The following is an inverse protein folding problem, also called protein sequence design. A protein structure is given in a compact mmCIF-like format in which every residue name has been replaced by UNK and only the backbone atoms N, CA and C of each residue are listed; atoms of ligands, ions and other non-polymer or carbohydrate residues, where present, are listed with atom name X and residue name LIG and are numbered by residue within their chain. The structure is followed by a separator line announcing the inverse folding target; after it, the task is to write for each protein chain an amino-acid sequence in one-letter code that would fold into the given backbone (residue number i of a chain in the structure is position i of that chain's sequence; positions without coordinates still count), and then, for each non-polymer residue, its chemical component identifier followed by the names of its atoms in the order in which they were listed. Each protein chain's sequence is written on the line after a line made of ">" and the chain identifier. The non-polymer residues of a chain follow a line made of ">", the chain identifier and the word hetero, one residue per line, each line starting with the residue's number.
data_IF_668844053111
#
_entry.id   IF_668844053111
#
_cell.length_a   1.000
_cell.length_b   1.000
_cell.length_c   1.000
_cell.angle_alpha   90.00
_cell.angle_beta   90.00
_cell.angle_gamma   90.00
#
_symmetry.space_group_name_H-M   'P 1'
#
loop_
_entity.id
_entity.type
_entity.pdbx_description
1 polymer ?
#
# COMPACT_ATOMS: atom_id res chain seq x y z
N UNK A 1 5.07 18.39 20.17
CA UNK A 1 3.60 17.85 19.90
C UNK A 1 3.50 17.00 20.98
N UNK A 2 2.72 17.09 22.11
CA UNK A 2 2.68 15.72 22.77
C UNK A 2 1.16 15.01 22.59
N UNK A 3 1.71 13.71 21.89
CA UNK A 3 0.40 13.11 21.38
C UNK A 3 -0.33 11.94 22.90
N UNK A 4 -1.10 12.46 23.42
CA UNK A 4 -1.49 12.04 24.78
C UNK A 4 -1.81 10.62 24.30
N UNK A 5 -1.88 10.02 25.64
CA UNK A 5 -1.99 8.58 25.98
C UNK A 5 -3.21 8.12 25.74
N UNK A 6 -4.64 8.76 25.60
CA UNK A 6 -5.64 8.80 25.07
C UNK A 6 -5.57 8.90 22.83
N UNK A 7 -4.39 9.80 23.02
CA UNK A 7 -4.33 9.39 21.17
C UNK A 7 -3.66 8.44 20.42
N UNK A 8 -2.62 7.95 21.26
CA UNK A 8 -2.12 6.62 21.17
C UNK A 8 -3.22 5.13 21.40
N UNK A 9 -4.11 5.66 21.73
CA UNK A 9 -5.01 4.36 22.28
C UNK A 9 -6.05 4.05 21.14
N UNK A 10 -6.42 5.72 20.97
CA UNK A 10 -7.57 5.72 19.74
C UNK A 10 -6.56 5.11 18.22
N UNK A 11 -5.42 5.89 17.98
CA UNK A 11 -4.75 5.44 17.18
C UNK A 11 -4.24 4.20 16.54
N UNK A 12 -4.16 3.52 17.20
CA UNK A 12 -4.12 2.09 17.56
C UNK A 12 -5.05 0.85 17.53
N UNK A 13 -6.13 1.31 18.51
CA UNK A 13 -7.36 0.71 17.95
C UNK A 13 -8.28 0.96 16.18
N UNK A 14 -8.37 2.00 15.59
CA UNK A 14 -8.61 2.83 14.84
C UNK A 14 -8.16 1.44 13.47
N UNK A 15 -6.46 1.24 13.85
CA UNK A 15 -5.59 0.90 12.62
C UNK A 15 -5.75 -0.84 12.94
N UNK A 16 -5.76 -1.06 14.03
CA UNK A 16 -6.67 -2.20 14.07
C UNK A 16 -8.01 -2.49 13.76
N UNK A 17 -8.80 -2.03 13.41
CA UNK A 17 -10.53 -1.85 12.95
C UNK A 17 -10.34 -1.57 11.64
N UNK A 18 -9.25 -1.18 11.27
CA UNK A 18 -9.37 -1.05 9.42
C UNK A 18 -9.17 -1.83 8.69
N UNK A 19 -7.90 -2.84 9.63
CA UNK A 19 -7.22 -3.73 8.81
C UNK A 19 -8.25 -4.92 8.26
N UNK A 20 -8.05 -4.53 6.61
CA UNK A 20 -9.14 -5.23 5.76
C UNK A 20 -8.36 -6.90 5.36
N UNK A 21 -7.18 -6.91 6.23
CA UNK A 21 -6.56 -8.45 5.94
C UNK A 21 -7.43 -9.47 7.11
N UNK A 22 -7.92 -8.55 8.17
CA UNK A 22 -8.54 -9.38 9.31
C UNK A 22 -10.23 -9.56 8.36
N UNK A 23 -11.11 -8.75 7.76
CA UNK A 23 -11.99 -8.90 7.47
C UNK A 23 -12.54 -10.37 6.56
N UNK A 24 -13.81 -10.76 6.80
CA UNK A 24 -14.01 -12.28 6.28
C UNK A 24 -14.40 -11.48 4.84
N UNK A 25 -15.71 -10.76 5.05
CA UNK A 25 -16.57 -10.02 4.16
C UNK A 25 -15.41 -9.33 2.71
N UNK A 26 -14.66 -9.26 2.95
CA UNK A 26 -13.60 -8.53 1.91
C UNK A 26 -13.55 -8.78 0.59
N UNK A 27 -13.82 -8.00 -0.47
CA UNK A 27 -13.90 -7.71 -1.88
C UNK A 27 -12.63 -8.35 -2.43
N UNK A 28 -12.65 -9.66 -2.46
CA UNK A 28 -11.40 -10.48 -3.69
C UNK A 28 -10.96 -10.00 -4.94
N UNK A 29 -12.19 -9.23 -5.52
CA UNK A 29 -12.11 -9.03 -6.94
C UNK A 29 -11.62 -7.64 -7.34
N UNK A 30 -11.59 -6.94 -6.13
CA UNK A 30 -10.91 -5.58 -6.42
C UNK A 30 -9.74 -5.31 -6.74
N UNK A 31 -8.28 -5.22 -7.73
CA UNK A 31 -7.37 -5.39 -7.94
C UNK A 31 -6.54 -4.15 -6.75
N UNK A 32 -5.51 -4.39 -6.66
CA UNK A 32 -4.45 -4.01 -5.85
C UNK A 32 -3.08 -3.43 -6.20
N UNK A 33 -3.01 -1.83 -5.90
CA UNK A 33 -1.21 -1.84 -6.76
C UNK A 33 -0.29 -1.28 -5.24
N UNK A 34 -0.04 -2.00 -4.83
CA UNK A 34 1.04 -1.77 -3.76
C UNK A 34 1.92 -1.20 -4.15
N UNK A 35 2.51 0.18 -3.63
CA UNK A 35 3.50 1.01 -4.15
C UNK A 35 4.39 1.71 -2.95
N UNK A 36 5.93 1.72 -3.36
CA UNK A 36 6.68 2.04 -1.94
C UNK A 36 7.80 2.38 -2.62
N UNK A 37 8.58 3.24 -1.43
CA UNK A 37 10.14 3.54 -2.02
C UNK A 37 10.74 2.81 -1.15
N UNK A 38 11.75 1.73 -2.22
CA UNK A 38 12.69 0.94 -1.67
C UNK A 38 13.60 1.15 -0.24
N UNK A 39 13.76 2.89 -0.12
CA UNK A 39 14.54 3.48 0.85
C UNK A 39 13.56 3.70 1.96
N UNK A 40 12.36 3.94 2.00
CA UNK A 40 11.30 3.89 3.18
C UNK A 40 12.00 3.01 4.43
N UNK A 41 12.28 4.14 5.38
CA UNK A 41 12.44 3.10 6.67
C UNK A 41 11.19 2.39 7.68
N UNK A 42 9.92 3.13 6.87
CA UNK A 42 8.46 2.80 7.48
C UNK A 42 8.16 1.34 7.06
N UNK A 43 8.72 1.41 5.94
CA UNK A 43 7.75 0.10 5.33
C UNK A 43 9.16 -1.00 5.39
N UNK A 44 10.16 -1.11 6.61
CA UNK A 44 11.53 -1.47 6.29
C UNK A 44 12.38 -1.78 5.24
N UNK A 45 12.80 -0.92 4.59
CA UNK A 45 13.05 -0.82 3.32
C UNK A 45 12.64 -1.97 2.35
N UNK A 46 11.40 -1.71 1.86
CA UNK A 46 10.70 -2.66 1.30
C UNK A 46 10.20 -4.03 1.41
N UNK A 47 10.71 -4.29 2.35
CA UNK A 47 10.45 -5.58 3.05
C UNK A 47 8.82 -5.59 3.81
N UNK A 48 8.26 -4.56 4.60
CA UNK A 48 6.96 -4.88 4.72
C UNK A 48 5.72 -4.55 3.57
N UNK A 49 6.59 -3.39 2.60
CA UNK A 49 5.49 -3.85 1.35
C UNK A 49 5.26 -5.32 0.47
N UNK A 50 6.57 -6.33 0.41
CA UNK A 50 6.66 -7.17 0.38
C UNK A 50 5.99 -8.27 0.63
N UNK A 51 5.76 -8.22 2.28
CA UNK A 51 4.96 -9.14 3.07
C UNK A 51 3.44 -8.64 2.82
N UNK A 52 2.94 -7.85 2.71
CA UNK A 52 1.47 -7.30 2.31
C UNK A 52 1.06 -7.73 1.08
N UNK A 53 1.90 -7.72 -0.27
CA UNK A 53 1.92 -8.55 -0.96
C UNK A 53 1.34 -9.67 -1.06
N UNK A 54 2.51 -10.51 -0.44
CA UNK A 54 1.74 -11.90 0.30
C UNK A 54 0.87 -12.13 0.88
N UNK A 55 0.41 -11.28 1.98
CA UNK A 55 -0.57 -11.64 2.83
C UNK A 55 -1.87 -11.42 2.09
N UNK A 56 -1.92 -10.39 1.09
CA UNK A 56 -3.52 -10.12 -0.37
C UNK A 56 -2.88 -11.82 -0.36
N UNK A 57 -2.15 -11.95 -1.13
CA UNK A 57 -2.63 -13.15 -2.46
C UNK A 57 -2.75 -14.66 -1.35
N UNK A 58 -2.02 -14.58 -0.25
CA UNK A 58 -2.39 -15.86 0.42
C UNK A 58 -4.18 -15.67 1.14
N UNK A 59 -4.05 -14.41 1.22
CA UNK A 59 -5.89 -14.19 1.53
C UNK A 59 -6.87 -14.65 0.35
N UNK A 60 -6.67 -15.05 -0.87
CA UNK A 60 -7.19 -15.04 -1.91
C UNK A 60 -7.60 -14.28 -3.12
N UNK A 61 -6.26 -12.70 -3.03
CA UNK A 61 -6.82 -11.89 -4.15
C UNK A 61 -5.81 -12.60 -5.56
N UNK A 62 -6.82 -12.03 -6.43
CA UNK A 62 -6.01 -12.21 -7.98
C UNK A 62 -5.38 -11.49 -8.09
N UNK A 63 -5.67 -10.53 -8.27
CA UNK A 63 -4.99 -9.44 -8.94
C UNK A 63 -4.63 -8.00 -8.18
N UNK A 64 -3.37 -8.37 -7.64
CA UNK A 64 -2.34 -7.87 -6.71
C UNK A 64 -0.67 -7.33 -7.43
N UNK A 65 -0.81 -6.18 -7.36
CA UNK A 65 0.84 -5.68 -7.81
C UNK A 65 1.42 -5.11 -7.15
N UNK A 66 2.94 -5.62 -7.25
CA UNK A 66 3.24 -4.54 -6.52
C UNK A 66 5.09 -3.48 -7.05
N UNK A 67 5.08 -2.29 -6.42
CA UNK A 67 6.19 -1.63 -7.29
C UNK A 67 6.68 -1.45 -6.06
N UNK A 68 8.22 -1.37 -6.13
CA UNK A 68 9.39 -0.75 -5.32
C UNK A 68 10.43 0.33 -6.01
N UNK A 69 10.07 1.54 -5.49
CA UNK A 69 10.69 2.43 -6.43
C UNK A 69 12.55 2.58 -5.92
N UNK A 70 13.12 2.26 -6.64
CA UNK A 70 15.05 2.37 -6.08
C UNK A 70 14.80 3.88 -6.06
N UNK A 71 15.72 4.15 -4.26
CA UNK A 71 16.49 5.55 -4.35
C UNK A 71 15.44 6.54 -3.92
N UNK A 72 14.36 6.05 -3.65
CA UNK A 72 12.92 6.48 -3.25
C UNK A 72 12.48 6.28 -2.04
N UNK A 73 12.20 7.47 -0.57
CA UNK A 73 11.93 7.30 0.28
C UNK A 73 10.08 7.16 0.55
N UNK A 74 9.39 7.50 1.27
CA UNK A 74 8.27 7.86 2.06
C UNK A 74 6.85 8.16 1.22
N UNK A 75 7.32 9.40 0.59
CA UNK A 75 6.21 10.39 0.00
C UNK A 75 6.96 10.04 -1.29
N UNK A 76 6.52 9.43 -2.34
CA UNK A 76 6.84 8.64 -3.56
C UNK A 76 6.17 10.51 -4.96
N UNK A 77 5.10 10.60 -4.17
CA UNK A 77 4.14 11.65 -4.81
C UNK A 77 5.01 13.45 -4.86
N UNK A 78 6.04 13.49 -4.08
CA UNK A 78 6.73 14.31 -3.75
C UNK A 78 8.28 13.93 -3.81
N UNK A 79 8.38 13.12 -4.27
CA UNK A 79 9.94 13.00 -4.59
C UNK A 79 10.62 13.28 -5.92
N UNK A 80 11.49 13.19 -6.29
CA UNK A 80 11.86 13.75 -8.07
C UNK A 80 11.41 12.94 -9.24
N UNK A 81 11.03 12.00 -8.95
CA UNK A 81 10.60 11.04 -10.29
C UNK A 81 8.80 10.88 -10.00
N UNK A 82 8.49 11.75 -9.49
CA UNK A 82 6.74 11.70 -8.87
C UNK A 82 6.25 11.38 -10.43
N UNK A 83 6.67 12.34 -11.50
CA UNK A 83 5.71 12.15 -13.10
C UNK A 83 5.90 10.63 -13.36
N UNK A 84 7.15 9.79 -13.07
CA UNK A 84 7.49 8.68 -13.18
C UNK A 84 6.34 7.91 -12.45
N UNK A 85 5.94 7.94 -11.06
CA UNK A 85 4.75 7.19 -10.00
C UNK A 85 3.87 7.61 -10.40
N UNK A 86 3.00 8.93 -11.23
CA UNK A 86 2.23 9.22 -11.28
C UNK A 86 1.52 8.57 -12.88
N UNK A 87 3.01 8.61 -13.91
CA UNK A 87 2.40 7.33 -14.99
C UNK A 87 1.95 5.65 -14.96
N UNK A 88 2.89 5.40 -14.20
CA UNK A 88 2.50 4.11 -13.45
C UNK A 88 1.44 3.74 -12.95
N UNK A 89 0.57 4.81 -11.74
CA UNK A 89 -0.43 4.68 -11.16
C UNK A 89 -1.29 4.78 -12.23
N UNK A 90 -1.49 5.49 -13.57
CA UNK A 90 -2.49 6.21 -14.37
C UNK A 90 -2.61 5.52 -15.15
N UNK A 91 -1.23 4.22 -15.91
CA UNK A 91 -1.19 3.09 -17.34
C UNK A 91 -1.77 2.48 -15.87
N UNK A 92 -1.49 1.67 -14.32
CA UNK A 92 -2.05 0.59 -14.12
C UNK A 92 -3.57 0.42 -13.91
N UNK A 93 -4.30 1.86 -13.53
CA UNK A 93 -5.73 1.94 -13.39
C UNK A 93 -6.60 2.01 -14.85
N UNK A 94 -5.73 2.55 -16.20
CA UNK A 94 -6.30 2.48 -17.72
C UNK A 94 -6.21 0.91 -17.73
N UNK A 95 -5.26 0.23 -17.50
CA UNK A 95 -5.27 -1.09 -17.98
C UNK A 95 -5.95 -2.08 -17.27
N UNK A 96 -6.65 -2.03 -16.09
CA UNK A 96 -8.36 -2.74 -15.28
C UNK A 96 -9.11 -1.67 -15.91
N UNK A 97 -9.42 -0.70 -16.21
CA UNK A 97 -10.65 -0.34 -16.87
C UNK A 97 -11.08 -0.78 -18.02
N UNK A 98 -10.10 -1.56 -19.26
CA UNK A 98 -10.63 -1.60 -20.00
C UNK A 98 -10.50 -3.07 -20.15
N UNK A 99 -10.46 -3.66 -19.25
CA UNK A 99 -11.01 -5.12 -18.91
C UNK A 99 -12.38 -5.44 -18.37
N UNK A 100 -13.18 -4.32 -18.87
CA UNK A 100 -15.14 -4.35 -18.66
C UNK A 100 -15.49 -5.03 -20.23
#
# INVERSE_FOLDING_TARGET
>A
FDFTANGYHFLLEAMERMDPLKKEEANLAIPLFIVSGEEDPVGEFGKCPKITYQKYIQKGYTDVSLKLYPNNRHELLHDRDKEQVLEDLYQWMIERREEE
#
